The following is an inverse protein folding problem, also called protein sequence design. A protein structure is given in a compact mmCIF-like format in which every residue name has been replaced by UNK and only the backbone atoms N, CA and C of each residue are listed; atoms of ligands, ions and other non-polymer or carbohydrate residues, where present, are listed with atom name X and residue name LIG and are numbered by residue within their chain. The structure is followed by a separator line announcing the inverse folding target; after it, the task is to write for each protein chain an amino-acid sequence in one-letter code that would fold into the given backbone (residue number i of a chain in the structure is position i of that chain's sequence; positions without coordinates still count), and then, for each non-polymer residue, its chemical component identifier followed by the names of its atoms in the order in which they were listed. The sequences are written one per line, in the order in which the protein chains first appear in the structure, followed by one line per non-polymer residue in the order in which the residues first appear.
data_IF_393766634909
#
_entry.id   IF_393766634909
#
_cell.length_a   1.000
_cell.length_b   1.000
_cell.length_c   1.000
_cell.angle_alpha   90.00
_cell.angle_beta   90.00
_cell.angle_gamma   90.00
#
_symmetry.space_group_name_H-M   'P 1'
#
loop_
_entity.id
_entity.type
_entity.pdbx_description
1 polymer ?
#
# COMPACT_ATOMS: atom_id res chain seq x y z
N UNK A 1 36.11 -10.06 -25.41
CA UNK A 1 35.11 -10.69 -25.21
C UNK A 1 34.28 -10.17 -23.88
N UNK A 2 33.23 -9.39 -24.18
CA UNK A 2 32.58 -8.69 -23.58
C UNK A 2 31.03 -8.03 -23.84
N UNK A 3 30.22 -9.59 -23.75
CA UNK A 3 28.90 -9.90 -24.02
C UNK A 3 27.84 -10.39 -22.86
N UNK A 4 28.58 -10.92 -21.72
CA UNK A 4 27.88 -11.09 -20.83
C UNK A 4 27.62 -10.19 -19.46
N UNK A 5 27.62 -9.16 -19.66
CA UNK A 5 27.17 -8.68 -18.22
C UNK A 5 25.69 -7.66 -18.57
N UNK A 6 25.53 -7.60 -19.60
CA UNK A 6 23.49 -6.89 -19.88
C UNK A 6 22.91 -7.53 -19.63
N UNK A 7 22.56 -8.97 -18.84
CA UNK A 7 21.50 -10.00 -18.59
C UNK A 7 21.22 -9.87 -16.91
N UNK A 8 21.80 -9.62 -16.42
CA UNK A 8 22.50 -9.60 -15.07
C UNK A 8 21.51 -7.90 -14.41
N UNK A 9 21.52 -7.09 -15.26
CA UNK A 9 20.58 -5.55 -15.09
C UNK A 9 19.51 -5.25 -15.37
N UNK A 10 18.54 -6.27 -15.64
CA UNK A 10 16.99 -6.45 -15.82
C UNK A 10 16.94 -7.10 -14.80
N UNK A 11 17.02 -7.87 -13.70
CA UNK A 11 16.45 -8.35 -12.31
C UNK A 11 16.48 -7.12 -11.44
N UNK A 12 16.50 -5.89 -11.52
CA UNK A 12 17.13 -5.05 -10.55
C UNK A 12 16.12 -4.13 -10.86
N UNK A 13 15.41 -3.66 -10.08
CA UNK A 13 14.74 -2.28 -10.70
C UNK A 13 15.11 -0.97 -9.86
N UNK A 14 15.17 -0.16 -11.10
CA UNK A 14 15.90 1.34 -10.75
C UNK A 14 14.88 1.55 -9.57
N UNK A 15 15.37 3.15 -9.08
CA UNK A 15 14.52 4.04 -7.99
C UNK A 15 13.66 4.62 -8.47
N UNK A 16 13.34 5.06 -10.01
CA UNK A 16 12.85 5.87 -10.53
C UNK A 16 11.42 4.64 -10.89
N UNK A 17 11.79 3.38 -11.51
CA UNK A 17 11.08 2.47 -11.52
C UNK A 17 10.17 2.19 -10.53
N UNK A 18 10.95 1.95 -9.30
CA UNK A 18 10.29 1.44 -8.02
C UNK A 18 9.08 3.22 -7.50
N UNK A 19 9.56 3.90 -7.55
CA UNK A 19 8.57 5.27 -7.19
C UNK A 19 7.70 5.53 -8.45
N UNK A 20 8.05 5.31 -9.49
CA UNK A 20 6.54 4.98 -10.44
C UNK A 20 5.75 3.62 -10.18
N UNK A 21 6.45 2.68 -10.00
CA UNK A 21 5.27 1.54 -9.26
C UNK A 21 4.22 2.12 -8.37
N UNK A 22 5.13 2.75 -7.04
CA UNK A 22 4.14 2.92 -5.86
C UNK A 22 3.44 3.53 -5.99
N UNK A 23 3.58 5.03 -7.25
CA UNK A 23 3.11 5.51 -6.83
C UNK A 23 1.37 5.59 -8.28
N UNK A 24 1.75 4.83 -8.94
CA UNK A 24 0.44 4.28 -9.60
C UNK A 24 -0.15 3.59 -9.38
N UNK A 25 0.13 2.70 -7.96
CA UNK A 25 -0.47 1.83 -7.46
C UNK A 25 -1.14 2.72 -6.44
N UNK A 26 -0.63 3.48 -5.62
CA UNK A 26 -1.27 4.49 -5.21
C UNK A 26 -2.40 5.17 -5.57
N UNK A 27 -2.52 5.82 -6.85
CA UNK A 27 -3.51 6.24 -7.46
C UNK A 27 -4.21 5.18 -8.28
N UNK A 28 -4.42 4.25 -8.60
CA UNK A 28 -5.15 3.00 -9.16
C UNK A 28 -6.04 2.57 -7.86
N UNK A 29 -5.71 2.03 -6.97
CA UNK A 29 -6.11 1.85 -6.09
C UNK A 29 -7.03 2.71 -4.85
N UNK A 30 -6.70 3.96 -4.23
CA UNK A 30 -7.30 5.49 -4.53
C UNK A 30 -8.49 5.24 -5.09
N UNK A 31 -8.40 5.10 -6.33
CA UNK A 31 -9.33 5.56 -7.47
C UNK A 31 -10.92 4.35 -7.08
N UNK A 32 -9.86 2.49 -7.24
CA UNK A 32 -11.03 2.20 -6.78
C UNK A 32 -11.92 1.73 -5.26
N UNK A 33 -10.47 2.22 -4.49
CA UNK A 33 -11.02 2.59 -2.86
C UNK A 33 -12.87 3.18 -2.91
N UNK A 34 -12.56 5.10 -3.74
CA UNK A 34 -13.26 5.54 -3.83
C UNK A 34 -14.51 5.19 -4.39
N UNK A 35 -14.64 3.97 -5.68
CA UNK A 35 -15.47 3.12 -5.97
C UNK A 35 -16.32 2.51 -4.85
N UNK A 36 -15.33 1.63 -4.33
CA UNK A 36 -15.76 0.73 -3.48
C UNK A 36 -16.89 1.64 -2.07
N UNK A 37 -16.10 2.92 -1.62
CA UNK A 37 -16.50 3.33 -0.50
C UNK A 37 -18.17 4.24 -1.17
N UNK A 38 -18.23 4.41 -2.36
CA UNK A 38 -19.59 4.82 -3.29
C UNK A 38 -20.28 3.84 -2.94
N UNK A 39 -20.11 2.24 -2.87
CA UNK A 39 -21.43 1.38 -2.48
C UNK A 39 -21.90 1.29 -0.86
N UNK A 40 -21.41 2.45 -0.07
CA UNK A 40 -21.43 2.18 1.47
C UNK A 40 -22.43 4.09 1.43
N UNK A 41 -22.81 4.35 0.72
CA UNK A 41 -24.02 5.65 0.56
C UNK A 41 -25.49 5.48 1.12
N UNK A 42 -25.67 4.20 1.33
CA UNK A 42 -26.72 3.46 2.29
C UNK A 42 -26.46 3.74 3.64
N UNK A 43 -25.17 3.92 4.70
CA UNK A 43 -24.90 4.35 5.55
C UNK A 43 -25.59 5.48 6.45
N UNK A 44 -25.89 5.82 7.48
CA UNK A 44 -26.38 7.10 7.94
C UNK A 44 -24.77 7.97 8.14
N UNK A 45 -24.95 9.20 8.15
CA UNK A 45 -23.68 10.08 8.15
C UNK A 45 -22.73 9.60 9.08
N UNK A 46 -22.73 9.21 10.50
CA UNK A 46 -21.96 9.43 11.64
C UNK A 46 -21.35 7.44 10.90
N UNK A 47 -22.02 6.37 10.89
CA UNK A 47 -21.26 5.17 10.23
C UNK A 47 -20.25 5.32 9.21
N UNK A 48 -21.07 6.40 8.19
CA UNK A 48 -20.19 6.08 7.35
C UNK A 48 -18.60 7.27 7.94
N UNK A 49 -18.82 8.29 8.09
CA UNK A 49 -17.58 9.01 8.50
C UNK A 49 -16.81 7.98 9.31
N UNK A 50 -17.23 7.03 10.20
CA UNK A 50 -16.57 6.26 11.24
C UNK A 50 -16.00 4.78 10.27
N UNK A 51 -16.50 4.67 9.32
CA UNK A 51 -16.06 3.34 8.21
C UNK A 51 -15.02 4.20 7.05
N UNK A 52 -15.21 5.62 7.06
CA UNK A 52 -14.10 6.52 6.57
C UNK A 52 -12.84 6.35 6.60
N UNK A 53 -12.79 6.60 8.46
CA UNK A 53 -12.16 7.20 9.22
C UNK A 53 -11.38 5.69 9.82
N UNK A 54 -11.85 4.62 9.70
CA UNK A 54 -11.17 3.17 9.80
C UNK A 54 -10.53 2.82 8.58
N UNK A 55 -11.03 3.04 7.50
CA UNK A 55 -10.82 3.15 5.79
C UNK A 55 -9.30 3.79 5.76
N UNK A 56 -9.61 5.21 6.11
CA UNK A 56 -8.44 6.14 6.41
C UNK A 56 -7.07 5.50 6.66
N UNK A 57 -7.29 4.78 7.85
CA UNK A 57 -6.09 4.39 8.56
C UNK A 57 -5.32 3.22 8.17
N UNK A 58 -6.44 2.61 7.51
CA UNK A 58 -5.44 1.42 6.51
C UNK A 58 -4.65 1.81 5.52
N UNK A 59 -5.08 2.94 4.30
CA UNK A 59 -4.94 3.74 2.93
C UNK A 59 -3.49 3.82 4.06
N UNK A 60 -3.55 5.26 5.23
CA UNK A 60 -2.47 5.57 5.22
C UNK A 60 -1.40 4.42 6.38
N UNK A 61 -1.28 3.56 6.42
CA UNK A 61 -0.45 2.02 7.10
C UNK A 61 -0.12 1.74 5.79
N UNK A 62 -0.57 1.45 5.03
CA UNK A 62 -0.17 0.63 2.96
C UNK A 62 0.90 1.98 3.03
N UNK A 63 0.21 2.83 2.73
CA UNK A 63 1.72 4.24 2.50
C UNK A 63 3.16 4.28 3.69
N UNK A 64 2.51 4.10 4.60
CA UNK A 64 3.88 3.86 5.11
C UNK A 64 4.60 2.56 5.13
N UNK A 65 4.04 1.76 4.80
CA UNK A 65 5.28 0.43 4.21
C UNK A 65 6.12 1.13 3.18
N UNK A 66 6.09 2.20 2.25
CA UNK A 66 7.21 2.52 1.39
C UNK A 66 7.46 3.76 1.71
N UNK A 67 7.42 4.53 2.72
CA UNK A 67 7.19 5.68 2.74
C UNK A 67 8.03 6.12 4.42
N UNK A 68 8.41 5.15 5.49
CA UNK A 68 9.15 4.85 6.13
C UNK A 68 10.10 3.98 6.58
N UNK A 69 11.29 4.36 7.55
CA UNK A 69 12.49 3.95 7.93
C UNK A 69 12.15 2.42 8.46
N UNK A 70 10.95 2.02 9.19
CA UNK A 70 10.61 1.25 9.88
C UNK A 70 9.51 0.06 9.07
N UNK A 71 9.69 0.01 7.87
CA UNK A 71 9.16 -0.52 6.69
C UNK A 71 8.48 -1.82 7.86
N UNK A 72 9.17 -2.90 8.17
CA UNK A 72 8.72 -4.10 9.08
C UNK A 72 7.48 -4.07 9.91
N UNK A 73 7.73 -2.39 10.88
CA UNK A 73 6.82 -2.25 11.80
C UNK A 73 5.70 -2.25 10.88
N UNK A 74 5.63 -1.66 10.23
CA UNK A 74 4.18 -0.87 10.02
C UNK A 74 3.79 -2.16 8.46
N UNK A 75 4.61 -3.14 7.83
CA UNK A 75 3.76 -3.73 7.44
C UNK A 75 2.90 -5.28 8.36
N UNK A 76 3.98 -5.21 9.54
CA UNK A 76 2.99 -5.70 10.36
C UNK A 76 1.73 -5.12 11.28
N UNK A 77 1.84 -4.56 11.34
CA UNK A 77 0.61 -3.43 11.66
C UNK A 77 -0.29 -3.29 10.65
N UNK A 78 0.19 -2.79 9.40
CA UNK A 78 -0.91 -2.63 8.21
C UNK A 78 -1.54 -4.31 7.85
N UNK A 79 -0.81 -5.34 7.98
CA UNK A 79 -1.38 -7.02 7.95
C UNK A 79 -2.76 -6.97 8.86
N UNK A 80 -2.02 -6.72 10.31
CA UNK A 80 -2.98 -6.90 11.21
C UNK A 80 -4.13 -5.79 11.29
N UNK A 81 -3.96 -4.76 11.23
CA UNK A 81 -5.38 -3.80 10.98
C UNK A 81 -6.48 -4.05 9.66
N UNK A 82 -5.75 -4.52 8.27
CA UNK A 82 -6.85 -5.15 7.41
C UNK A 82 -7.27 -6.67 7.35
N UNK A 83 -6.44 -7.43 8.51
CA UNK A 83 -7.25 -8.46 9.21
C UNK A 83 -8.12 -8.49 9.88
N UNK A 84 -7.85 -7.27 11.18
CA UNK A 84 -9.53 -7.04 12.13
C UNK A 84 -10.30 -6.08 11.83
N UNK A 85 -10.20 -5.50 10.51
CA UNK A 85 -10.87 -4.51 9.78
C UNK A 85 -12.66 -4.92 10.27
N UNK A 86 -13.14 -6.13 9.42
CA UNK A 86 -14.48 -6.81 9.80
C UNK A 86 -14.75 -6.85 10.91
N UNK A 87 -13.92 -6.98 11.70
CA UNK A 87 -13.90 -7.48 13.62
C UNK A 87 -14.32 -6.21 13.97
N UNK A 88 -13.28 -5.32 13.55
CA UNK A 88 -13.43 -3.65 14.39
C UNK A 88 -15.04 -2.87 13.71
N UNK A 89 -15.15 -2.95 12.51
CA UNK A 89 -15.78 -2.14 11.75
C UNK A 89 -17.60 -3.18 12.76
N UNK A 90 -17.86 -4.20 12.16
CA UNK A 90 -18.81 -5.26 13.41
C UNK A 90 -19.00 -4.69 14.74
N UNK A 91 -17.84 -4.58 15.40
CA UNK A 91 -18.51 -3.69 16.89
C UNK A 91 -18.04 -2.82 17.01
N UNK A 92 -17.98 -1.66 16.03
CA UNK A 92 -17.98 -0.20 16.15
C UNK A 92 -19.32 0.20 15.51
N UNK A 93 -19.80 -0.16 14.50
CA UNK A 93 -20.76 0.18 14.10
C UNK A 93 -22.19 -0.88 14.03
N UNK A 94 -22.25 -1.89 14.94
CA UNK A 94 -23.29 -2.60 15.51
C UNK A 94 -23.81 -2.89 14.36
N UNK A 95 -23.38 -3.25 13.17
CA UNK A 95 -23.81 -3.33 12.28
C UNK A 95 -22.71 -4.44 10.68
N UNK A 96 -23.12 -6.01 10.84
CA UNK A 96 -22.32 -6.50 9.93
C UNK A 96 -22.36 -6.24 8.50
N UNK A 97 -23.25 -5.41 8.06
CA UNK A 97 -23.43 -5.19 6.58
C UNK A 97 -23.24 -3.79 6.11
N UNK A 98 -22.53 -3.37 7.22
CA UNK A 98 -21.98 -1.53 6.76
C UNK A 98 -20.29 -1.71 6.15
N UNK A 99 -19.98 -2.76 6.02
CA UNK A 99 -18.66 -2.98 5.87
C UNK A 99 -19.40 -3.46 4.19
N UNK A 100 -18.44 -2.73 3.30
CA UNK A 100 -18.54 -2.68 1.38
C UNK A 100 -17.69 -4.30 1.22
N UNK A 101 -18.98 -5.40 0.48
CA UNK A 101 -17.86 -6.45 0.33
C UNK A 101 -16.86 -6.34 -0.13
N UNK A 102 -16.24 -5.58 -1.17
CA UNK A 102 -15.12 -5.40 -1.90
C UNK A 102 -14.20 -4.61 -1.32
N UNK A 103 -14.30 -3.73 0.07
CA UNK A 103 -13.72 -2.91 0.46
C UNK A 103 -12.20 -4.10 1.04
N UNK A 104 -12.63 -4.84 1.96
CA UNK A 104 -11.49 -6.01 2.44
C UNK A 104 -10.68 -6.33 1.26
N UNK A 105 -10.69 -7.07 0.51
CA UNK A 105 -10.13 -7.87 -0.56
C UNK A 105 -9.60 -6.84 -1.37
N UNK A 106 -9.87 -5.63 -1.65
CA UNK A 106 -9.20 -3.95 -2.33
C UNK A 106 -8.29 -3.76 -1.42
N UNK A 107 -8.15 -4.15 0.23
CA UNK A 107 -7.35 -3.97 1.11
C UNK A 107 -6.31 -4.64 1.30
N UNK A 108 -6.29 -5.83 1.17
CA UNK A 108 -5.73 -7.29 0.70
C UNK A 108 -4.74 -7.20 -0.22
N UNK A 109 -5.31 -6.93 -1.19
CA UNK A 109 -4.57 -6.57 -2.53
C UNK A 109 -3.87 -5.46 -2.65
N UNK A 110 -4.24 -4.61 -2.40
CA UNK A 110 -3.16 -3.09 -2.30
C UNK A 110 -1.81 -3.45 -1.04
N UNK A 111 -2.17 -3.96 -0.29
CA UNK A 111 -1.46 -4.44 0.65
C UNK A 111 0.09 -5.57 0.30
N UNK A 112 -0.68 -6.74 -0.43
CA UNK A 112 0.22 -7.20 -0.83
C UNK A 112 1.06 -6.78 -2.18
N UNK A 113 0.81 -6.12 -2.87
CA UNK A 113 1.25 -5.47 -3.71
C UNK A 113 2.21 -4.73 -3.52
N UNK A 114 2.35 -3.52 -2.94
CA UNK A 114 3.01 -2.61 -1.97
C UNK A 114 3.91 -3.28 -1.30
N UNK A 115 3.59 -4.89 -0.44
CA UNK A 115 4.50 -5.50 0.26
C UNK A 115 5.69 -6.22 -1.23
N UNK A 116 5.29 -6.51 -1.93
CA UNK A 116 5.62 -6.95 -3.45
C UNK A 116 6.47 -6.56 -4.00
N UNK A 117 6.44 -4.96 -4.07
CA UNK A 117 7.24 -3.59 -4.78
C UNK A 117 7.97 -3.48 -3.58
N UNK A 118 7.96 -3.30 -2.27
CA UNK A 118 9.04 -2.60 -1.62
C UNK A 118 9.95 -3.48 -1.11
N UNK A 119 9.65 -5.15 -0.92
CA UNK A 119 10.85 -5.39 -0.36
C UNK A 119 11.29 -6.78 -1.92
N UNK A 120 11.09 -6.00 -3.31
CA UNK A 120 11.82 -6.27 -4.52
C UNK A 120 13.30 -5.89 -4.78
N UNK A 121 14.43 -6.12 -4.68
CA UNK A 121 15.49 -5.95 -4.57
C UNK A 121 15.81 -4.54 -5.92
N UNK A 122 16.22 -3.71 -5.35
CA UNK A 122 16.59 -2.79 -5.85
C UNK A 122 17.84 -2.12 -5.97
N UNK A 123 18.03 -1.12 -6.82
CA UNK A 123 19.43 -0.66 -7.19
C UNK A 123 19.94 0.41 -5.70
N UNK A 124 20.70 0.76 -5.21
CA UNK A 124 21.53 1.55 -4.49
C UNK A 124 21.23 2.62 -5.54
N UNK A 125 20.35 4.31 -4.69
CA UNK A 125 20.57 5.46 -5.46
C UNK A 125 21.84 5.45 -5.63
N UNK A 126 22.47 5.57 -7.11
CA UNK A 126 23.81 6.18 -7.54
C UNK A 126 24.83 7.27 -6.72
N UNK A 127 24.41 7.92 -5.86
CA UNK A 127 24.72 9.13 -4.83
C UNK A 127 25.65 8.85 -4.01
N UNK A 128 25.90 7.35 -3.95
CA UNK A 128 26.92 7.19 -2.55
C UNK A 128 28.19 6.98 -3.00
N UNK A 129 28.75 7.63 -4.23
CA UNK A 129 30.20 7.34 -4.69
C UNK A 129 30.09 9.39 -3.91
N UNK A 130 31.41 9.16 -3.33
CA UNK A 130 32.10 10.50 -2.74
C UNK A 130 32.97 11.43 -4.19
N UNK A 131 32.22 12.56 -4.62
CA UNK A 131 33.36 12.72 -5.41
C UNK A 131 34.77 12.87 -5.82
N UNK A 132 35.02 12.24 -6.51
CA UNK A 132 36.52 12.61 -7.17
C UNK A 132 37.04 13.65 -7.13
N UNK A 133 37.48 14.06 -5.51
CA UNK A 133 38.63 15.42 -5.94
C UNK A 133 39.93 14.61 -6.88
N UNK A 134 40.20 15.51 -7.76
CA UNK A 134 41.41 15.81 -8.97
C UNK A 134 42.06 16.02 -7.76
#
# INVERSE_FOLDING_TARGET
MQRHRWWSSMARMSYGEYRANLAGLNIFFGAVLGFVMATAEQLDSMNFGLLLLLTSTAVVLILYISSSPHRYTYTGLTILWVAVLPYVVTRILHDATALPPKLQPTLIVWTLMTIAIEFLPRDKPADALPPHEP
#
